data_IF_241501566751
#
_entry.id   IF_241501566751
#
_cell.length_a   1.000
_cell.length_b   1.000
_cell.length_c   1.000
_cell.angle_alpha   90.00
_cell.angle_beta   90.00
_cell.angle_gamma   90.00
#
_symmetry.space_group_name_H-M   'P 1'
#
loop_
_entity.id
_entity.type
_entity.pdbx_description
1 polymer ?
#
# COMPACT_ATOMS: atom_id res chain seq x y z
N UNK A 1 -7.98 29.85 4.49
CA UNK A 1 -6.46 29.67 3.79
C UNK A 1 -5.99 28.56 4.81
N UNK A 2 -5.75 27.54 4.08
CA UNK A 2 -4.89 26.52 4.75
C UNK A 2 -3.36 26.87 4.74
N UNK A 3 -2.85 27.54 5.95
CA UNK A 3 -1.58 27.98 5.54
C UNK A 3 -0.35 26.68 4.67
N UNK A 4 0.42 27.71 4.30
CA UNK A 4 1.75 26.99 3.57
C UNK A 4 2.10 26.01 4.47
N UNK A 5 2.15 24.34 4.39
CA UNK A 5 2.80 23.05 4.96
C UNK A 5 4.23 23.84 5.27
N UNK A 6 4.87 23.43 6.36
CA UNK A 6 6.19 23.63 6.63
C UNK A 6 6.69 22.44 6.94
N UNK A 7 7.73 21.98 5.36
CA UNK A 7 7.95 20.63 5.87
C UNK A 7 9.21 20.63 6.13
N UNK A 8 9.54 19.45 6.87
CA UNK A 8 10.86 18.85 7.45
C UNK A 8 12.00 19.51 7.31
N UNK A 9 12.49 20.60 8.05
CA UNK A 9 13.52 21.76 7.44
C UNK A 9 14.92 21.03 7.80
N UNK A 10 14.96 19.43 8.29
CA UNK A 10 15.74 18.79 8.37
C UNK A 10 16.28 17.55 7.17
N UNK A 11 15.72 17.54 6.45
CA UNK A 11 15.58 16.36 5.36
C UNK A 11 17.03 17.07 4.34
N UNK A 12 17.54 15.79 3.92
CA UNK A 12 18.88 15.58 2.90
C UNK A 12 18.80 15.53 1.84
N UNK A 13 17.81 16.06 1.56
CA UNK A 13 17.23 16.35 -0.32
C UNK A 13 16.12 16.97 -0.11
N UNK A 14 16.36 17.47 -1.55
CA UNK A 14 15.69 18.80 -2.34
C UNK A 14 14.39 18.34 -2.16
N UNK A 15 13.04 18.98 -1.55
CA UNK A 15 12.03 18.68 -1.94
C UNK A 15 11.97 19.12 -3.58
N UNK A 16 11.10 18.34 -4.29
CA UNK A 16 10.73 18.29 -6.05
C UNK A 16 10.09 20.06 -5.92
N UNK A 17 10.11 20.96 -7.12
CA UNK A 17 9.64 21.77 -7.44
C UNK A 17 9.04 21.63 -8.54
N UNK A 18 8.77 20.54 -8.99
CA UNK A 18 7.96 20.50 -10.75
C UNK A 18 6.50 20.76 -10.18
N UNK A 19 6.43 21.68 -10.55
CA UNK A 19 4.41 22.29 -10.79
C UNK A 19 3.54 21.02 -10.60
N UNK A 20 3.85 19.96 -11.24
CA UNK A 20 2.76 18.78 -11.30
C UNK A 20 2.88 17.70 -10.30
N UNK A 21 4.01 17.91 -9.14
CA UNK A 21 4.43 17.27 -7.73
C UNK A 21 3.54 17.56 -6.74
N UNK A 22 3.16 19.13 -7.23
CA UNK A 22 2.24 20.17 -5.90
C UNK A 22 1.26 19.56 -5.01
N UNK A 23 0.33 19.46 -6.28
CA UNK A 23 -0.81 18.37 -4.95
C UNK A 23 -0.39 17.48 -4.26
N UNK A 24 0.58 16.72 -4.51
CA UNK A 24 1.37 15.60 -3.65
C UNK A 24 2.06 15.68 -2.77
N UNK A 25 2.04 16.66 -2.30
CA UNK A 25 2.59 17.20 -1.33
C UNK A 25 1.67 18.00 -0.02
N UNK A 26 0.61 18.45 -0.63
CA UNK A 26 -0.30 19.08 0.04
C UNK A 26 -1.21 17.98 1.06
N UNK A 27 -1.72 19.20 2.19
CA UNK A 27 -2.46 18.28 3.37
C UNK A 27 -4.28 17.83 2.51
N UNK A 28 -4.56 16.73 2.59
CA UNK A 28 -5.96 16.45 2.61
C UNK A 28 -6.90 16.40 3.59
N UNK A 29 -7.93 16.23 3.28
CA UNK A 29 -8.90 16.00 4.22
C UNK A 29 -8.57 14.55 5.20
N UNK A 30 -8.75 14.46 6.50
CA UNK A 30 -7.79 13.53 7.25
C UNK A 30 -6.88 12.97 7.28
N UNK A 31 -5.92 14.06 6.46
CA UNK A 31 -4.55 13.80 6.72
C UNK A 31 -3.60 14.05 8.29
N UNK A 32 -4.30 15.11 8.53
CA UNK A 32 -3.64 15.87 10.21
C UNK A 32 -2.24 16.21 10.42
N UNK A 33 -1.91 16.52 9.22
CA UNK A 33 -0.40 16.68 8.62
C UNK A 33 -0.30 17.81 9.74
N UNK A 34 -0.74 18.97 10.00
CA UNK A 34 -0.36 19.99 11.31
C UNK A 34 -0.23 19.63 12.05
N UNK A 35 -0.98 18.44 13.07
CA UNK A 35 -1.11 17.89 14.07
C UNK A 35 0.30 17.36 14.66
N UNK A 36 0.77 18.35 15.99
CA UNK A 36 2.32 17.56 16.08
C UNK A 36 2.35 16.40 16.50
N UNK A 37 1.68 15.25 16.72
CA UNK A 37 1.65 13.37 17.19
C UNK A 37 2.17 13.46 15.94
N UNK A 38 1.47 13.69 14.68
CA UNK A 38 1.41 12.83 13.02
C UNK A 38 3.00 13.72 12.86
N UNK A 39 3.65 15.01 13.53
CA UNK A 39 4.20 15.66 12.77
C UNK A 39 5.57 15.11 13.18
N UNK A 40 5.39 14.58 14.68
CA UNK A 40 6.62 14.29 15.21
C UNK A 40 6.91 12.82 14.97
N UNK A 41 5.99 11.98 14.51
CA UNK A 41 6.39 10.63 13.79
C UNK A 41 6.68 10.47 12.96
N UNK A 42 5.76 11.85 11.79
CA UNK A 42 7.12 11.56 10.37
C UNK A 42 8.40 12.14 10.59
N UNK A 43 8.78 13.24 11.26
CA UNK A 43 9.99 13.66 11.48
C UNK A 43 11.02 12.95 12.24
N UNK A 44 10.47 11.75 13.06
CA UNK A 44 11.20 10.79 13.56
C UNK A 44 11.85 9.39 12.68
N UNK A 45 11.05 9.88 11.24
CA UNK A 45 11.60 8.65 10.00
C UNK A 45 12.35 8.55 9.49
N UNK A 46 12.37 10.45 9.48
CA UNK A 46 13.58 11.01 8.62
C UNK A 46 15.09 11.05 9.58
N UNK A 47 15.15 10.65 10.80
CA UNK A 47 16.18 10.83 11.38
C UNK A 47 17.18 10.30 10.76
N UNK A 48 18.73 10.00 10.38
CA UNK A 48 19.63 9.68 9.79
C UNK A 48 19.33 9.37 8.47
N UNK A 49 18.33 9.45 7.85
CA UNK A 49 18.00 9.37 6.24
C UNK A 49 18.35 10.39 5.28
N UNK A 50 19.49 9.79 4.57
CA UNK A 50 19.94 10.23 3.30
C UNK A 50 19.09 10.57 2.13
N UNK A 51 18.28 10.00 2.29
CA UNK A 51 17.36 9.63 0.95
C UNK A 51 16.01 8.96 1.27
N UNK A 52 15.02 9.99 0.20
CA UNK A 52 13.83 9.92 0.95
C UNK A 52 12.99 8.09 0.35
N UNK A 53 13.92 7.30 -0.21
CA UNK A 53 13.95 6.06 -0.18
C UNK A 53 13.74 5.54 1.02
N UNK A 54 14.66 5.99 2.05
CA UNK A 54 14.60 5.46 3.53
C UNK A 54 13.70 5.53 4.13
N UNK A 55 13.42 6.41 4.07
CA UNK A 55 12.04 7.40 4.82
C UNK A 55 10.64 6.24 4.47
N UNK A 56 10.72 6.08 2.60
CA UNK A 56 9.46 5.17 2.34
C UNK A 56 9.48 4.23 2.99
N UNK A 57 10.48 3.51 3.21
CA UNK A 57 10.51 2.54 3.62
C UNK A 57 10.46 1.99 5.37
N UNK A 58 11.03 3.42 6.01
CA UNK A 58 10.99 3.25 7.47
C UNK A 58 9.21 3.72 7.95
N UNK A 59 8.53 4.43 6.71
CA UNK A 59 7.33 4.73 7.08
C UNK A 59 6.44 3.62 6.51
N UNK A 60 6.60 2.60 5.61
CA UNK A 60 5.79 1.41 5.29
C UNK A 60 6.13 0.31 6.22
N UNK A 61 7.11 -0.03 6.68
CA UNK A 61 7.55 -0.54 7.89
C UNK A 61 7.27 -0.31 9.27
N UNK A 62 7.09 0.85 9.48
CA UNK A 62 6.14 1.27 10.45
C UNK A 62 4.24 1.08 10.83
N UNK A 63 4.12 1.01 9.47
CA UNK A 63 2.77 0.83 9.02
C UNK A 63 2.37 -0.84 9.21
N UNK A 64 3.31 -1.82 8.54
CA UNK A 64 2.94 -2.98 8.11
C UNK A 64 3.24 -3.84 10.07
N UNK A 65 4.04 -3.30 10.64
CA UNK A 65 4.45 -3.67 11.98
C UNK A 65 3.59 -3.16 13.04
N UNK A 66 3.00 -1.99 13.39
CA UNK A 66 2.39 -1.41 14.06
C UNK A 66 1.26 -0.51 14.12
N UNK A 67 0.64 -0.39 12.85
CA UNK A 67 -0.79 -0.59 12.46
C UNK A 67 -1.09 -1.80 11.41
N UNK A 68 -2.47 -2.48 12.69
CA UNK A 68 -2.71 -3.74 12.90
C UNK A 68 -3.97 -3.45 11.09
N UNK A 69 -4.39 -4.23 10.45
CA UNK A 69 -5.12 -4.46 9.97
C UNK A 69 -6.62 -4.21 9.97
N UNK A 70 -7.69 -3.59 10.02
CA UNK A 70 -9.15 -3.65 10.08
C UNK A 70 -9.85 -3.39 9.58
N UNK A 71 -11.48 -3.74 9.32
CA UNK A 71 -12.50 -3.12 8.07
C UNK A 71 -13.17 -2.35 8.83
N UNK A 72 -13.02 -1.16 8.67
CA UNK A 72 -13.83 0.39 9.24
C UNK A 72 -13.77 1.31 8.45
N UNK A 73 -14.99 2.34 8.80
CA UNK A 73 -14.94 3.49 7.80
C UNK A 73 -14.16 4.11 8.09
N UNK A 74 -13.38 5.49 7.66
CA UNK A 74 -12.33 6.28 7.18
C UNK A 74 -12.86 7.11 8.02
N UNK A 75 -11.18 7.27 8.67
CA UNK A 75 -10.78 8.06 9.87
C UNK A 75 -9.81 8.95 9.81
N UNK A 76 -9.61 10.22 10.32
CA UNK A 76 -8.36 10.91 10.55
C UNK A 76 -7.11 10.12 10.93
N UNK A 77 -5.62 10.33 10.32
CA UNK A 77 -4.63 10.02 10.71
C UNK A 77 -4.18 9.66 12.05
N UNK A 78 -4.66 10.70 12.81
CA UNK A 78 -4.33 11.04 14.09
C UNK A 78 -4.88 10.02 15.00
N UNK A 79 -6.20 9.28 14.57
CA UNK A 79 -7.08 8.25 14.85
C UNK A 79 -6.57 7.28 14.66
N UNK A 80 -5.96 6.88 13.81
CA UNK A 80 -5.01 5.57 12.96
C UNK A 80 -3.63 5.76 14.01
N UNK A 81 -2.92 6.57 14.21
CA UNK A 81 -1.93 6.30 15.26
C UNK A 81 -2.15 6.21 16.81
N UNK A 82 -3.08 6.54 17.14
CA UNK A 82 -3.59 6.99 18.33
C UNK A 82 -4.52 5.02 18.75
N UNK A 83 -5.30 4.17 17.32
CA UNK A 83 -5.69 3.26 17.86
C UNK A 83 -4.96 2.39 16.90
N UNK A 84 -3.81 2.13 16.83
CA UNK A 84 -3.07 1.36 16.16
C UNK A 84 -3.91 0.61 15.18
N UNK A 85 -4.77 0.95 14.35
CA UNK A 85 -5.38 0.50 13.57
C UNK A 85 -6.01 0.98 12.26
N UNK A 86 -6.30 0.48 10.75
CA UNK A 86 -6.99 1.17 9.40
C UNK A 86 -6.56 -0.25 8.75
N UNK A 87 -7.58 0.02 8.13
CA UNK A 87 -7.75 -0.48 6.31
C UNK A 87 -6.91 -0.20 5.57
N UNK A 88 -6.97 -0.45 4.21
CA UNK A 88 -5.82 0.28 3.07
C UNK A 88 -6.37 1.97 3.38
N UNK A 89 -7.63 2.27 3.02
CA UNK A 89 -7.65 3.66 3.24
C UNK A 89 -6.95 3.86 4.27
N UNK A 90 -7.00 4.14 5.23
CA UNK A 90 -6.90 5.15 6.49
C UNK A 90 -5.05 4.36 6.49
N UNK A 91 -4.66 3.35 6.37
CA UNK A 91 -3.19 3.39 6.26
C UNK A 91 -2.65 4.11 5.08
N UNK A 92 -2.98 4.10 3.75
CA UNK A 92 -2.54 4.88 2.63
C UNK A 92 -2.72 6.30 3.03
N UNK A 93 -3.46 6.81 3.88
CA UNK A 93 -3.40 7.95 4.24
C UNK A 93 -2.43 8.37 5.65
N UNK A 94 -2.58 7.39 6.26
CA UNK A 94 -1.24 7.78 7.43
C UNK A 94 0.24 7.71 6.20
N UNK A 95 -0.01 6.72 5.66
CA UNK A 95 1.40 6.54 4.90
C UNK A 95 2.21 8.08 4.47
N UNK A 96 0.90 8.36 3.18
CA UNK A 96 0.86 9.70 2.64
C UNK A 96 1.54 10.85 3.68
N UNK A 97 0.57 11.09 4.12
CA UNK A 97 0.61 12.22 5.31
C UNK A 97 2.15 12.23 6.11
N UNK A 98 2.40 11.14 6.63
CA UNK A 98 4.10 11.01 7.21
C UNK A 98 5.18 11.34 6.02
N UNK A 99 5.22 10.52 4.68
CA UNK A 99 5.66 10.93 3.27
C UNK A 99 5.86 12.50 3.06
N UNK A 100 4.55 13.30 2.85
CA UNK A 100 4.70 14.70 2.71
C UNK A 100 5.15 15.74 3.60
N UNK A 101 4.57 14.89 5.26
CA UNK A 101 5.50 16.10 5.76
C UNK A 101 6.90 16.26 6.18
N UNK A 102 7.49 14.80 5.17
CA UNK A 102 9.37 15.08 4.88
C UNK A 102 9.23 15.75 3.60
N UNK A 103 8.79 15.80 2.59
CA UNK A 103 8.83 16.33 1.31
C UNK A 103 8.84 15.45 0.38
N UNK A 104 8.52 14.24 0.57
CA UNK A 104 8.38 13.33 -0.49
C UNK A 104 7.04 13.36 -0.71
N UNK A 105 6.75 13.59 -2.39
CA UNK A 105 5.29 13.63 -2.97
C UNK A 105 4.90 11.93 -3.03
N UNK A 106 3.81 11.69 -2.49
CA UNK A 106 2.69 10.75 -2.36
C UNK A 106 1.41 10.69 -2.79
N UNK A 107 1.01 9.79 -3.45
CA UNK A 107 -0.54 9.90 -4.06
C UNK A 107 -1.00 8.39 -3.97
N UNK A 108 -2.61 7.99 -4.11
CA UNK A 108 -3.56 7.10 -4.15
C UNK A 108 -3.64 6.88 -5.53
N UNK A 109 -3.59 5.67 -5.04
CA UNK A 109 -3.52 4.56 -6.34
C UNK A 109 -5.04 3.41 -6.33
N UNK A 110 -6.43 3.33 -6.91
CA UNK A 110 -7.02 2.85 -6.93
C UNK A 110 -7.33 1.67 -7.78
N UNK A 111 -7.43 0.20 -7.40
CA UNK A 111 -7.29 -0.18 -8.15
C UNK A 111 -8.59 -1.36 -8.21
N UNK A 112 -9.51 -1.82 -8.87
CA UNK A 112 -10.99 -2.76 -8.64
C UNK A 112 -9.97 -4.16 -8.57
N UNK A 113 -10.31 -5.21 -7.34
CA UNK A 113 -9.73 -6.00 -7.28
C UNK A 113 -11.01 -7.19 -6.58
N UNK A 114 -10.63 -8.64 -7.27
CA UNK A 114 -11.33 -9.56 -6.88
C UNK A 114 -11.69 -9.65 -5.53
N UNK A 115 -12.71 -9.78 -4.91
CA UNK A 115 -13.32 -9.87 -3.31
C UNK A 115 -12.62 -11.25 -2.76
N UNK A 116 -12.51 -11.94 -3.13
CA UNK A 116 -12.04 -13.35 -2.62
C UNK A 116 -10.62 -13.26 -2.17
N UNK A 117 -9.34 -12.26 -2.63
CA UNK A 117 -8.64 -12.04 -1.79
C UNK A 117 -8.81 -11.34 0.16
N UNK A 118 -9.96 -10.70 -0.37
CA UNK A 118 -10.12 -9.93 1.09
C UNK A 118 -10.70 -11.03 2.25
N UNK A 119 -11.18 -12.50 1.74
CA UNK A 119 -11.57 -13.51 2.70
C UNK A 119 -10.37 -13.78 3.32
N UNK A 120 -8.97 -13.25 2.88
CA UNK A 120 -8.14 -13.40 3.93
C UNK A 120 -8.02 -13.04 5.37
N UNK A 121 -8.38 -11.58 5.71
CA UNK A 121 -8.52 -11.18 6.56
C UNK A 121 -10.42 -10.55 6.79
N UNK A 122 -11.40 -10.53 6.14
CA UNK A 122 -12.70 -10.59 6.08
C UNK A 122 -13.32 -11.74 6.08
N UNK A 123 -14.25 -12.04 6.65
CA UNK A 123 -15.00 -13.72 6.51
C UNK A 123 -15.70 -13.92 5.56
N UNK A 124 -15.33 -15.19 5.54
CA UNK A 124 -16.53 -15.67 4.02
C UNK A 124 -18.47 -15.03 4.74
N UNK A 125 -18.54 -15.05 5.68
CA UNK A 125 -19.92 -14.70 5.13
C UNK A 125 -20.39 -13.02 4.78
N UNK A 126 -19.12 -12.22 5.19
CA UNK A 126 -19.32 -11.09 4.66
C UNK A 126 -18.80 -10.81 3.15
N UNK A 127 -17.94 -11.60 2.58
CA UNK A 127 -17.26 -11.45 1.02
C UNK A 127 -18.42 -12.36 0.24
N UNK A 128 -18.74 -13.58 0.75
CA UNK A 128 -20.07 -14.17 0.17
C UNK A 128 -21.70 -12.64 -0.09
N UNK A 129 -21.88 -12.13 0.51
CA UNK A 129 -22.86 -11.08 0.37
C UNK A 129 -22.70 -9.80 -0.10
N UNK A 130 -21.39 -9.37 -0.70
CA UNK A 130 -21.08 -8.69 -1.57
C UNK A 130 -21.71 -8.51 -3.09
N UNK A 131 -22.74 -7.67 -3.82
CA UNK A 131 -23.07 -7.76 -4.84
C UNK A 131 -22.49 -7.97 -6.29
N UNK A 132 -20.87 -7.99 -5.59
CA UNK A 132 -19.87 -8.08 -7.03
C UNK A 132 -18.95 -8.87 -6.54
N UNK A 133 -18.22 -9.54 -7.04
CA UNK A 133 -17.05 -10.29 -7.09
C UNK A 133 -15.71 -9.33 -7.11
N UNK A 134 -15.88 -7.76 -6.58
CA UNK A 134 -15.34 -7.09 -6.64
C UNK A 134 -14.71 -5.85 -5.87
N UNK A 135 -14.04 -5.52 -4.94
CA UNK A 135 -14.17 -4.60 -3.93
C UNK A 135 -12.70 -3.57 -4.79
N UNK A 136 -12.38 -2.19 -4.46
CA UNK A 136 -11.82 -1.19 -4.53
C UNK A 136 -10.93 -1.26 -3.48
N UNK A 137 -9.37 -1.48 -3.80
CA UNK A 137 -8.26 -1.63 -3.14
C UNK A 137 -7.93 0.44 -3.20
N UNK A 138 -7.06 0.61 -2.60
CA UNK A 138 -6.33 1.35 -2.21
C UNK A 138 -5.16 1.45 -2.06
N UNK A 139 -4.15 1.79 -2.66
CA UNK A 139 -2.23 1.77 -2.68
C UNK A 139 -1.72 3.07 -2.51
N UNK A 140 -0.53 3.02 -1.77
CA UNK A 140 -0.14 4.30 -1.94
C UNK A 140 0.90 4.00 -3.26
N UNK A 141 1.47 5.33 -3.59
CA UNK A 141 2.29 5.24 -4.33
C UNK A 141 3.59 6.72 -4.08
N UNK A 142 4.71 6.63 -4.17
CA UNK A 142 5.45 7.44 -4.10
C UNK A 142 6.54 7.92 -4.58
N UNK A 143 6.85 9.50 -4.80
CA UNK A 143 7.72 9.47 -5.79
C UNK A 143 9.39 9.58 -5.38
N UNK A 144 9.93 9.44 -6.04
CA UNK A 144 11.19 8.76 -5.33
C UNK A 144 12.20 8.21 -6.92
N UNK A 145 13.29 9.12 -6.97
CA UNK A 145 14.51 9.60 -8.43
C UNK A 145 13.90 9.51 -9.77
N UNK A 146 12.76 10.40 -9.65
CA UNK A 146 12.03 11.32 -10.73
C UNK A 146 10.68 9.39 -11.29
N UNK A 147 10.20 8.74 -10.04
CA UNK A 147 9.71 7.81 -10.70
C UNK A 147 8.66 7.87 -9.69
N UNK A 148 7.25 6.93 -9.59
CA UNK A 148 5.99 6.86 -8.99
C UNK A 148 6.37 5.19 -8.46
N UNK A 149 6.64 5.01 -7.53
CA UNK A 149 6.28 3.41 -6.86
C UNK A 149 5.62 2.75 -5.99
N UNK A 150 4.80 1.75 -6.61
CA UNK A 150 3.69 1.12 -5.60
C UNK A 150 4.31 0.74 -4.22
N UNK A 151 3.84 0.71 -3.28
CA UNK A 151 4.14 0.74 -1.64
C UNK A 151 2.76 -0.14 -1.02
N UNK A 152 2.92 -1.17 -1.47
CA UNK A 152 1.32 -1.56 -0.71
C UNK A 152 1.44 -2.25 0.11
N UNK A 153 0.52 -1.80 1.10
CA UNK A 153 0.87 -1.97 2.70
C UNK A 153 -0.66 -2.66 3.12
N UNK A 154 -1.07 -3.72 2.19
CA UNK A 154 -2.75 -4.22 2.20
C UNK A 154 -2.99 -4.65 3.43
N UNK A 155 -1.65 -5.23 3.90
CA UNK A 155 -2.29 -6.10 5.47
C UNK A 155 -0.86 -6.00 6.39
N UNK A 156 -1.16 -6.00 8.01
CA UNK A 156 -0.37 -6.22 8.45
C UNK A 156 0.63 -7.57 8.82
N UNK A 157 1.71 -7.65 9.46
CA UNK A 157 2.77 -8.13 9.58
C UNK A 157 2.36 -10.24 10.03
N UNK A 158 1.33 -9.96 10.90
CA UNK A 158 1.11 -11.33 10.93
C UNK A 158 0.15 -11.79 10.55
N UNK A 159 -0.65 -11.26 9.29
CA UNK A 159 -1.54 -11.74 8.12
C UNK A 159 -1.31 -12.28 7.27
N UNK A 160 0.07 -12.06 6.96
CA UNK A 160 0.72 -12.73 5.90
C UNK A 160 1.78 -13.44 6.59
N UNK A 161 1.84 -15.36 5.62
CA UNK A 161 2.54 -16.40 6.47
C UNK A 161 4.23 -15.78 5.56
N UNK A 162 4.16 -15.09 4.54
CA UNK A 162 5.48 -15.00 3.58
C UNK A 162 6.11 -14.06 3.88
N UNK A 163 6.81 -14.17 3.51
CA UNK A 163 8.10 -13.11 3.39
C UNK A 163 8.01 -11.57 3.01
N UNK A 164 7.05 -10.93 3.79
CA UNK A 164 6.62 -9.29 3.61
C UNK A 164 7.66 -8.38 4.20
N UNK A 165 7.89 -7.51 2.76
CA UNK A 165 9.00 -6.83 3.08
C UNK A 165 9.05 -5.64 2.00
N UNK A 166 9.43 -4.37 1.72
CA UNK A 166 9.50 -3.78 1.09
C UNK A 166 10.91 -2.95 0.54
N UNK A 167 11.65 -3.04 -0.40
CA UNK A 167 12.88 -2.05 -0.02
C UNK A 167 12.90 -0.67 -0.90
N UNK A 168 12.09 -0.13 -1.24
CA UNK A 168 11.60 1.31 -1.40
C UNK A 168 12.62 1.31 -3.14
N UNK A 169 12.91 0.21 -3.58
CA UNK A 169 13.65 0.36 -5.31
C UNK A 169 12.14 0.03 -6.30
N UNK A 170 11.34 -1.14 -5.79
CA UNK A 170 10.33 -1.36 -7.19
C UNK A 170 9.11 -1.49 -6.75
N UNK A 171 7.60 -1.59 -7.52
CA UNK A 171 7.31 -1.48 -6.53
C UNK A 171 6.52 -2.91 -5.53
N UNK A 172 6.16 -2.81 -4.74
CA UNK A 172 5.46 -3.92 -4.17
C UNK A 172 3.60 -3.84 -4.40
N UNK A 173 3.02 -4.63 -5.26
CA UNK A 173 1.73 -4.95 -4.79
C UNK A 173 1.28 -6.17 -4.04
N UNK A 174 0.87 -5.74 -2.49
CA UNK A 174 0.54 -6.94 -1.96
C UNK A 174 -0.89 -7.71 -2.15
N UNK A 175 -0.76 -7.90 -3.70
CA UNK A 175 -1.44 -8.71 -4.38
C UNK A 175 -1.59 -9.65 -5.23
N UNK A 176 -1.65 -10.41 -5.53
CA UNK A 176 -1.49 -11.39 -6.69
C UNK A 176 -1.43 -10.83 -7.73
N UNK A 177 -1.10 -10.37 -8.93
CA UNK A 177 -1.75 -9.41 -9.94
C UNK A 177 -2.21 -9.57 -10.84
N UNK A 178 -2.46 -10.86 -10.91
CA UNK A 178 -4.17 -11.32 -11.46
C UNK A 178 -5.13 -11.29 -11.32
N UNK A 179 -5.05 -10.60 -9.31
CA UNK A 179 -6.40 -10.54 -8.89
C UNK A 179 -6.12 -8.91 -8.59
N UNK A 180 -5.81 -8.31 -9.66
CA UNK A 180 -6.32 -6.26 -10.36
C UNK A 180 -7.00 -6.92 -11.29
N UNK A 181 -8.34 -6.20 -11.28
CA UNK A 181 -9.32 -6.10 -12.58
C UNK A 181 -8.79 -5.14 -13.29
N UNK A 182 -8.79 -3.97 -12.58
CA UNK A 182 -8.13 -2.76 -13.18
C UNK A 182 -7.75 -1.75 -12.43
N UNK A 183 -6.95 -1.45 -12.99
CA UNK A 183 -6.13 0.35 -12.22
C UNK A 183 -7.36 1.25 -12.90
N UNK A 184 -7.92 1.87 -11.74
CA UNK A 184 -9.06 3.23 -11.59
C UNK A 184 -8.56 4.54 -11.95
N UNK A 185 -7.21 4.64 -11.79
CA UNK A 185 -6.40 6.45 -11.55
C UNK A 185 -5.83 6.57 -10.58
N UNK A 186 -5.00 7.53 -10.48
CA UNK A 186 -4.57 8.20 -9.11
C UNK A 186 -5.20 9.09 -8.48
N UNK A 187 -5.33 10.03 -7.41
CA UNK A 187 -5.60 11.23 -6.72
C UNK A 187 -4.76 12.04 -5.90
N UNK A 188 -4.43 13.11 -5.77
CA UNK A 188 -3.78 13.59 -4.69
C UNK A 188 -4.21 13.23 -2.66
N UNK A 189 -5.63 12.55 -2.63
CA UNK A 189 -6.72 12.49 -1.96
C UNK A 189 -7.50 11.45 -1.89
N UNK A 190 -7.82 11.00 -0.35
CA UNK A 190 -8.71 10.01 -0.51
C UNK A 190 -10.13 10.59 -0.91
N UNK A 191 -10.55 9.66 -1.77
CA UNK A 191 -11.86 10.25 -2.39
C UNK A 191 -13.20 9.32 -0.92
N UNK A 192 -13.27 10.41 -0.47
CA UNK A 192 -13.43 9.80 1.34
C UNK A 192 -15.46 10.00 1.08
N UNK A 193 -16.47 10.74 0.95
CA UNK A 193 -17.42 11.02 0.21
C UNK A 193 -18.32 9.73 -0.12
N UNK A 194 -17.40 9.12 -1.43
CA UNK A 194 -17.81 7.75 -2.05
C UNK A 194 -17.61 6.77 -0.83
N UNK A 195 -16.27 6.62 -0.24
CA UNK A 195 -16.15 5.75 0.74
C UNK A 195 -17.17 5.84 1.82
N UNK A 196 -17.54 6.86 2.53
CA UNK A 196 -18.74 6.65 3.71
C UNK A 196 -19.56 6.38 3.03
N UNK A 197 -20.21 7.11 1.62
CA UNK A 197 -21.58 6.39 1.92
C UNK A 197 -21.53 4.87 0.92
N UNK A 198 -20.40 3.99 0.54
CA UNK A 198 -20.56 2.73 0.72
C UNK A 198 -20.66 1.88 1.86
N UNK A 199 -19.29 2.42 3.30
CA UNK A 199 -20.05 1.72 4.02
C UNK A 199 -21.20 2.30 4.85
N UNK A 200 -22.14 3.21 4.78
CA UNK A 200 -23.30 4.02 5.38
C UNK A 200 -24.23 2.83 4.50
N UNK A 201 -24.51 2.32 3.24
CA UNK A 201 -24.79 1.51 2.33
C UNK A 201 -25.11 0.44 2.76
N UNK A 202 -24.01 -0.21 2.88
CA UNK A 202 -23.50 -1.44 3.76
C UNK A 202 -23.50 -1.45 4.60
N UNK A 203 -24.09 -0.57 5.78
CA UNK A 203 -24.50 -0.81 7.05
C UNK A 203 -23.39 -1.48 7.79
N UNK A 204 -21.74 -0.70 7.32
CA UNK A 204 -20.80 -1.60 8.05
C UNK A 204 -20.17 -0.26 8.74
N UNK A 205 -20.56 -0.37 10.51
CA UNK A 205 -20.14 0.81 11.01
C UNK A 205 -18.90 0.06 12.17
N UNK A 206 -18.01 1.18 12.55
CA UNK A 206 -16.85 0.15 13.49
C UNK A 206 -17.29 -0.84 14.84
N UNK A 207 -18.36 -0.51 15.08
CA UNK A 207 -18.97 -1.50 16.05
C UNK A 207 -19.52 -2.57 15.54
N UNK A 208 -19.64 -2.80 14.67
CA UNK A 208 -19.84 -4.41 13.14
C UNK A 208 -18.56 -4.73 12.93
N UNK A 209 -17.90 -3.82 12.89
CA UNK A 209 -16.36 -4.61 12.70
C UNK A 209 -15.88 -5.65 13.71
N UNK A 210 -15.80 -4.62 14.70
CA UNK A 210 -15.36 -5.08 16.25
C UNK A 210 -15.99 -6.59 16.47
N UNK A 211 -17.69 -6.51 16.14
CA UNK A 211 -18.44 -7.89 16.25
C UNK A 211 -18.25 -8.88 15.45
N UNK A 212 -18.00 -9.00 14.01
CA UNK A 212 -18.58 -9.60 13.24
C UNK A 212 -17.81 -9.86 12.25
N UNK A 213 -16.14 -8.71 12.14
CA UNK A 213 -14.69 -9.30 11.34
C UNK A 213 -13.65 -9.17 12.07
N UNK A 214 -13.51 -8.40 12.93
CA UNK A 214 -12.76 -8.38 13.97
C UNK A 214 -12.35 -10.09 14.70
N UNK A 215 -12.90 -10.55 15.44
CA UNK A 215 -12.69 -11.79 15.77
C UNK A 215 -12.39 -13.18 14.55
N UNK A 216 -12.52 -12.85 13.50
CA UNK A 216 -12.18 -13.45 12.35
C UNK A 216 -10.70 -12.89 11.81
N UNK A 217 -10.40 -11.63 11.59
CA UNK A 217 -9.55 -11.56 11.11
C UNK A 217 -7.81 -11.51 12.47
N UNK A 218 -8.25 -11.58 13.53
CA UNK A 218 -7.54 -12.03 15.04
C UNK A 218 -7.09 -13.60 14.75
N UNK A 219 -8.44 -14.11 14.61
CA UNK A 219 -7.71 -15.73 14.52
C UNK A 219 -7.42 -15.70 13.10
N UNK A 220 -7.23 -15.16 12.23
CA UNK A 220 -6.20 -15.96 11.15
C UNK A 220 -5.20 -14.85 11.64
N UNK A 221 -4.51 -13.81 12.02
CA UNK A 221 -3.40 -13.81 12.99
C UNK A 221 -2.61 -14.94 13.98
N UNK A 222 -3.51 -15.17 14.55
CA UNK A 222 -3.14 -16.19 15.74
C UNK A 222 -2.73 -17.72 15.01
N UNK A 223 -3.26 -18.39 13.75
CA UNK A 223 -2.58 -19.01 13.05
C UNK A 223 -1.57 -19.12 13.16
N UNK A 224 -0.69 -20.41 13.17
CA UNK A 224 -0.10 -20.89 12.96
C UNK A 224 0.83 -20.58 11.36
N UNK A 225 1.79 -20.71 11.20
CA UNK A 225 2.62 -20.59 10.07
C UNK A 225 1.69 -21.60 8.78
N UNK A 226 1.68 -23.07 9.11
CA UNK A 226 1.64 -24.09 8.58
C UNK A 226 -0.18 -23.69 7.90
N UNK A 227 -0.82 -23.95 9.22
CA UNK A 227 -2.16 -23.36 8.85
C UNK A 227 -2.78 -22.30 8.15
N UNK A 228 -2.06 -21.05 8.54
CA UNK A 228 -1.96 -19.55 7.67
C UNK A 228 -1.42 -20.18 6.33
N UNK A 229 -0.69 -20.68 5.65
CA UNK A 229 -0.53 -21.13 4.65
C UNK A 229 -1.40 -21.85 3.61
N UNK A 230 -2.04 -23.20 4.30
CA UNK A 230 -3.12 -23.89 4.04
C UNK A 230 -4.73 -22.97 3.98
N UNK A 231 -4.90 -21.93 5.03
CA UNK A 231 -5.85 -20.54 4.30
C UNK A 231 -5.68 -20.05 3.11
N UNK A 232 -4.56 -19.45 2.72
CA UNK A 232 -4.22 -18.59 1.42
C UNK A 232 -4.46 -20.09 0.21
N UNK A 233 -3.85 -20.88 0.20
CA UNK A 233 -3.79 -22.24 -0.47
C UNK A 233 -5.80 -22.32 -0.78
N UNK A 234 -6.12 -22.36 0.35
CA UNK A 234 -7.74 -22.73 0.24
C UNK A 234 -8.58 -21.56 -0.46
N UNK A 235 -7.94 -20.10 -0.27
CA UNK A 235 -8.96 -19.12 -1.12
C UNK A 235 -8.33 -18.91 -2.20
N UNK A 236 -6.84 -18.51 -2.52
CA UNK A 236 -6.60 -18.37 -3.49
C UNK A 236 -6.14 -19.38 -4.48
N UNK A 237 -5.93 -20.78 -4.12
CA UNK A 237 -5.60 -21.92 -4.85
C UNK A 237 -4.44 -22.14 -4.40
N UNK A 238 -3.58 -23.83 -5.02
CA UNK A 238 -2.02 -23.50 -4.67
C UNK A 238 -1.65 -23.08 -5.27
N UNK A 239 -1.23 -23.12 -6.73
CA UNK A 239 -0.65 -22.59 -7.37
C UNK A 239 -0.26 -20.93 -7.05
N UNK A 240 -1.38 -20.22 -6.90
CA UNK A 240 -1.64 -18.88 -6.90
C UNK A 240 -0.88 -18.22 -5.39
N UNK A 241 -1.38 -19.31 -4.39
CA UNK A 241 -0.40 -19.21 -2.75
C UNK A 241 1.18 -19.17 -3.11
N UNK A 242 1.80 -20.15 -4.11
CA UNK A 242 3.09 -20.27 -4.35
C UNK A 242 3.66 -19.25 -4.88
N UNK A 243 2.90 -18.54 -6.17
CA UNK A 243 3.55 -17.34 -6.85
C UNK A 243 3.23 -16.24 -5.89
N UNK A 244 2.32 -16.22 -5.17
CA UNK A 244 2.03 -14.93 -4.32
C UNK A 244 3.65 -14.92 -3.15
N UNK A 245 4.16 -16.69 -2.84
CA UNK A 245 4.38 -16.28 -1.94
C UNK A 245 5.60 -15.88 -2.87
N UNK A 246 6.29 -16.06 -3.68
CA UNK A 246 7.24 -16.48 -4.77
C UNK A 246 7.76 -14.90 -5.11
N UNK A 247 6.86 -13.80 -5.36
CA UNK A 247 6.49 -12.43 -5.61
C UNK A 247 6.93 -11.49 -4.80
N UNK A 248 6.37 -11.93 -3.44
CA UNK A 248 6.67 -10.89 -2.14
C UNK A 248 8.10 -11.83 -1.96
N UNK A 249 8.69 -12.72 -2.08
CA UNK A 249 10.08 -12.80 -1.46
C UNK A 249 10.90 -12.22 -2.78
N UNK A 250 10.85 -12.03 -4.03
CA UNK A 250 11.67 -11.67 -4.98
C UNK A 250 11.81 -10.04 -4.66
N UNK A 251 10.68 -9.16 -4.32
CA UNK A 251 10.51 -7.81 -3.60
C UNK A 251 11.19 -7.62 -2.54
N UNK A 252 11.05 -8.67 -1.14
CA UNK A 252 11.91 -8.41 -0.12
C UNK A 252 13.08 -8.56 -0.20
N UNK A 253 13.74 -9.46 -0.99
CA UNK A 253 15.46 -9.54 -1.26
C UNK A 253 15.76 -8.19 -2.44
N UNK A 254 16.15 -7.93 -2.53
CA UNK A 254 17.13 -6.74 -3.49
C UNK A 254 17.68 -7.87 -4.49
N UNK A 255 17.45 -8.01 -5.50
CA UNK A 255 18.39 -8.40 -6.61
C UNK A 255 19.64 -7.95 -6.23
N UNK A 256 20.73 -8.55 -6.21
CA UNK A 256 22.15 -7.99 -6.12
C UNK A 256 22.45 -7.70 -7.71
N UNK A 257 22.46 -6.56 -7.53
CA UNK A 257 22.90 -6.23 -8.76
C UNK A 257 23.95 -5.85 -9.26
N UNK A 258 24.38 -7.65 -9.67
CA UNK A 258 25.56 -7.60 -10.73
C UNK A 258 25.46 -6.53 -11.01
N UNK A 259 26.30 -5.80 -11.15
CA UNK A 259 26.68 -4.55 -11.91
C UNK A 259 26.24 -4.54 -13.57
N UNK A 260 25.13 -4.87 -14.21
CA UNK A 260 25.70 -5.19 -15.68
C UNK A 260 26.88 -4.79 -15.92
N UNK A 261 27.49 -4.71 -16.63
CA UNK A 261 28.88 -3.72 -16.67
C UNK A 261 28.19 -2.70 -17.90
N UNK A 262 29.09 -1.68 -17.54
CA UNK A 262 28.67 -0.29 -18.71
C UNK A 262 28.54 -0.94 -19.88
N UNK A 263 27.54 -1.37 -20.49
CA UNK A 263 27.50 -2.23 -21.75
C UNK A 263 26.58 -0.50 -22.47
N UNK A 264 27.05 0.34 -22.70
CA UNK A 264 26.30 1.13 -23.46
C UNK A 264 25.52 0.75 -24.48
N UNK A 265 24.22 0.94 -24.38
CA UNK A 265 23.44 0.06 -25.53
C UNK A 265 23.82 0.34 -26.73
N UNK A 266 24.60 -0.68 -27.48
CA UNK A 266 24.62 -0.57 -28.90
C UNK A 266 23.24 0.04 -29.37
N UNK A 267 23.32 0.64 -30.36
CA UNK A 267 21.95 1.38 -31.15
C UNK A 267 21.46 0.07 -31.31
N UNK A 268 20.10 0.33 -31.39
CA UNK A 268 19.28 -0.50 -31.54
C UNK A 268 19.15 -1.33 -33.11
N UNK A 269 19.77 -2.20 -33.03
CA UNK A 269 20.21 -3.15 -34.58
C UNK A 269 18.98 -3.59 -34.96
N UNK A 270 18.10 -2.98 -35.95
CA UNK A 270 16.86 -3.48 -36.52
C UNK A 270 16.79 -5.03 -36.65
N UNK A 271 16.26 -5.99 -35.56
CA UNK A 271 16.55 -7.34 -35.73
C UNK A 271 14.96 -7.54 -37.50
N UNK A 272 15.63 -7.99 -38.76
CA UNK A 272 14.37 -8.06 -39.41
C UNK A 272 13.64 -9.01 -38.63
N UNK A 273 12.34 -8.73 -39.01
CA UNK A 273 11.45 -9.16 -38.07
C UNK A 273 10.90 -10.76 -39.57
N UNK A 274 11.41 -11.62 -38.89
CA UNK A 274 11.24 -12.87 -39.78
C UNK A 274 10.14 -13.77 -39.18
N UNK A 275 8.58 -13.37 -39.98
CA UNK A 275 7.59 -13.85 -40.06
C UNK A 275 7.40 -15.15 -39.81
N UNK A 276 7.39 -15.60 -38.82
CA UNK A 276 7.24 -16.77 -37.98
C UNK A 276 7.49 -17.38 -36.90
N UNK A 277 6.89 -16.81 -35.45
CA UNK A 277 6.57 -17.31 -34.22
C UNK A 277 5.21 -17.22 -33.77
N UNK A 278 4.63 -17.59 -34.57
CA UNK A 278 3.25 -18.03 -33.87
C UNK A 278 2.70 -19.63 -34.06
N UNK A 279 2.79 -20.54 -33.32
CA UNK A 279 2.33 -21.89 -33.09
C UNK A 279 1.38 -22.10 -33.71
N UNK A 280 0.62 -22.36 -34.49
CA UNK A 280 -1.11 -23.00 -34.88
C UNK A 280 -1.38 -23.93 -33.96
#
# INVERSE_FOLDING_TARGET
MIGLVEYNPDIAWEVPSDPSLKEFLEPTEYSDMDNPLVRDLALSMARNARHPREVAVKVWNYIVDEIKWCYEPPKPVLKVIQEKSGNCFNRTNLHASLLRINGIPARYTYEQVYSKFAGIAIPPSIIERLPVNAIVHITPEVYIDGRWIQCDQWADRDLIPYLYQWNGVDDLCALPPDYVWKNLGYSPGILLEPLKAQFKNAGITKKFSLENVDPYTDFVRSLPYGEKVNLYEGILGKEYADNFARYLYMKAVPFRETECPDIKPSEPSRLPIQDSIIPR
#
